data_IF_196718058155
#
_entry.id   IF_196718058155
#
_cell.length_a   1.000
_cell.length_b   1.000
_cell.length_c   1.000
_cell.angle_alpha   90.00
_cell.angle_beta   90.00
_cell.angle_gamma   90.00
#
_symmetry.space_group_name_H-M   'P 1'
#
loop_
_entity.id
_entity.type
_entity.pdbx_description
1 polymer ?
#
# COMPACT_ATOMS: atom_id res chain seq x y z
N UNK A 1 32.64 -22.83 14.21
CA UNK A 1 30.79 -22.87 13.73
C UNK A 1 30.09 -21.42 14.34
N UNK A 2 30.06 -20.52 14.08
CA UNK A 2 29.19 -19.39 13.99
C UNK A 2 28.04 -19.76 13.59
N UNK A 3 27.05 -20.25 14.53
CA UNK A 3 25.49 -20.12 14.23
C UNK A 3 25.18 -18.56 14.60
N UNK A 4 24.31 -18.34 13.16
CA UNK A 4 24.10 -17.01 13.15
C UNK A 4 23.08 -17.32 13.78
N UNK A 5 22.12 -16.38 15.02
CA UNK A 5 21.09 -16.44 16.32
C UNK A 5 20.08 -15.83 14.75
N UNK A 6 18.69 -16.14 14.30
CA UNK A 6 18.26 -16.08 14.07
C UNK A 6 16.90 -15.61 14.76
N UNK A 7 16.91 -14.73 14.76
CA UNK A 7 15.36 -14.03 15.87
C UNK A 7 14.15 -15.18 15.53
N UNK A 8 13.30 -15.70 16.31
CA UNK A 8 12.60 -16.84 15.97
C UNK A 8 11.32 -15.53 15.84
N UNK A 9 11.32 -14.69 15.53
CA UNK A 9 9.99 -13.71 14.98
C UNK A 9 10.25 -13.47 13.29
N UNK A 10 11.63 -13.57 13.29
CA UNK A 10 11.78 -13.56 11.20
C UNK A 10 10.91 -14.86 10.62
N UNK A 11 11.01 -15.86 11.28
CA UNK A 11 10.28 -16.97 10.67
C UNK A 11 8.90 -17.14 10.58
N UNK A 12 8.27 -15.87 11.00
CA UNK A 12 6.67 -15.75 11.03
C UNK A 12 6.24 -14.51 9.82
N UNK A 13 7.43 -13.84 9.22
CA UNK A 13 6.66 -13.23 8.12
C UNK A 13 7.26 -13.79 6.87
N UNK A 14 6.24 -13.89 6.18
CA UNK A 14 6.46 -14.87 4.60
C UNK A 14 6.26 -13.53 3.98
N UNK A 15 7.20 -13.35 2.97
CA UNK A 15 7.03 -11.84 1.52
C UNK A 15 6.09 -12.97 0.84
N UNK A 16 5.22 -12.24 -0.41
CA UNK A 16 4.74 -12.84 -1.42
C UNK A 16 5.35 -12.10 -2.52
N UNK A 17 5.54 -12.46 -3.71
CA UNK A 17 5.88 -11.37 -4.87
C UNK A 17 4.87 -10.78 -5.46
N UNK A 18 3.88 -10.68 -5.11
CA UNK A 18 2.27 -9.99 -5.87
C UNK A 18 1.24 -10.44 -4.52
N UNK A 19 0.48 -8.94 -4.63
CA UNK A 19 -0.82 -9.37 -4.27
C UNK A 19 -1.95 -10.16 -3.92
N UNK A 20 -1.46 -10.70 -5.14
CA UNK A 20 -2.91 -12.13 -4.99
C UNK A 20 -2.35 -13.07 -4.42
N UNK A 21 -1.16 -13.47 -4.89
CA UNK A 21 -0.39 -14.88 -4.34
C UNK A 21 -0.65 -14.73 -2.53
N UNK A 22 -0.49 -13.63 -2.06
CA UNK A 22 -0.48 -13.23 -0.63
C UNK A 22 -2.20 -13.52 -0.30
N UNK A 23 -3.18 -13.16 -1.04
CA UNK A 23 -4.50 -13.57 -0.84
C UNK A 23 -5.01 -14.44 -1.12
N UNK A 24 -4.43 -15.76 -2.10
CA UNK A 24 -4.76 -17.00 -2.36
C UNK A 24 -4.19 -17.75 -0.71
N UNK A 25 -3.19 -17.49 -0.62
CA UNK A 25 -2.41 -18.19 0.65
C UNK A 25 -3.37 -17.80 1.98
N UNK A 26 -3.46 -16.65 2.23
CA UNK A 26 -4.77 -16.83 3.31
C UNK A 26 -5.86 -17.06 3.19
N UNK A 27 -6.55 -17.30 1.77
CA UNK A 27 -8.06 -18.48 1.63
C UNK A 27 -7.78 -19.69 1.77
N UNK A 28 -6.03 -20.14 1.41
CA UNK A 28 -5.82 -21.63 1.39
C UNK A 28 -5.61 -21.55 3.08
N UNK A 29 -5.52 -21.31 4.35
CA UNK A 29 -5.24 -21.25 5.59
C UNK A 29 -3.98 -21.62 5.75
N UNK A 30 -2.66 -21.20 4.81
CA UNK A 30 -1.11 -20.77 4.61
C UNK A 30 -0.94 -19.82 5.55
N UNK A 31 -1.58 -19.03 5.64
CA UNK A 31 -1.06 -17.85 7.04
C UNK A 31 -2.56 -17.55 7.70
N UNK A 32 -2.07 -16.55 8.27
CA UNK A 32 -3.12 -16.29 9.23
C UNK A 32 -3.67 -14.95 9.15
N UNK A 33 -2.55 -13.91 8.38
CA UNK A 33 -2.97 -12.39 8.61
C UNK A 33 -2.42 -12.59 7.25
N UNK A 34 -2.57 -11.09 6.47
CA UNK A 34 -2.11 -10.61 5.40
C UNK A 34 -1.75 -8.93 5.58
N UNK A 35 -0.53 -8.58 5.34
CA UNK A 35 -0.49 -7.25 5.73
C UNK A 35 -0.06 -6.66 4.16
N UNK A 36 -1.05 -5.57 3.69
CA UNK A 36 -1.05 -4.53 2.28
C UNK A 36 -1.45 -3.12 2.28
N UNK A 37 -1.04 -2.36 1.57
CA UNK A 37 -1.56 -0.96 1.63
C UNK A 37 -3.08 -1.05 1.60
N UNK A 38 -3.47 -0.05 2.04
CA UNK A 38 -5.50 0.10 2.58
C UNK A 38 -6.10 0.53 0.85
N UNK A 39 -5.15 1.66 0.06
CA UNK A 39 -6.54 1.72 -1.48
C UNK A 39 -6.07 0.74 -2.18
N UNK A 40 -7.54 -0.07 -2.24
CA UNK A 40 -8.00 -1.10 -3.66
C UNK A 40 -7.81 -2.67 -2.50
N UNK A 41 -7.55 -2.59 -1.53
CA UNK A 41 -7.63 -3.57 -0.30
C UNK A 41 -8.65 -3.74 -0.20
N UNK A 42 -9.81 -3.49 -0.25
CA UNK A 42 -11.37 -3.72 0.59
C UNK A 42 -12.23 -4.24 -0.50
N UNK A 43 -11.66 -3.19 -2.17
CA UNK A 43 -12.40 -4.14 -3.43
C UNK A 43 -11.99 -5.42 -3.33
N UNK A 44 -10.54 -5.51 -3.59
CA UNK A 44 -10.49 -6.95 -3.55
C UNK A 44 -10.78 -8.00 -2.85
N UNK A 45 -11.34 -7.68 -1.63
CA UNK A 45 -11.83 -9.08 -0.70
C UNK A 45 -13.02 -8.28 -0.67
N UNK A 46 -13.53 -7.79 -1.17
CA UNK A 46 -15.56 -7.89 -1.11
C UNK A 46 -15.73 -8.81 -1.48
N UNK A 47 -15.46 -9.55 -3.27
CA UNK A 47 -16.02 -11.27 -3.34
C UNK A 47 -15.15 -12.57 -2.36
N UNK A 48 -14.64 -11.87 -1.66
CA UNK A 48 -13.74 -13.25 -0.82
C UNK A 48 -13.81 -13.73 -0.03
N UNK A 49 -13.91 -14.84 0.59
CA UNK A 49 -14.19 -15.28 2.39
C UNK A 49 -12.78 -14.65 3.05
N UNK A 50 -13.03 -13.53 3.12
CA UNK A 50 -12.08 -12.51 3.96
C UNK A 50 -12.69 -11.40 4.45
N UNK A 51 -12.00 -11.12 5.48
CA UNK A 51 -12.41 -9.97 6.73
C UNK A 51 -11.59 -8.80 6.86
N UNK A 52 -11.45 -7.47 6.72
CA UNK A 52 -10.99 -6.51 6.64
C UNK A 52 -10.73 -6.18 8.28
N UNK A 53 -9.28 -6.37 9.22
CA UNK A 53 -9.07 -6.36 10.47
C UNK A 53 -8.94 -5.14 11.05
N UNK A 54 -8.70 -4.46 10.37
CA UNK A 54 -8.07 -2.91 10.37
C UNK A 54 -7.07 -2.12 9.69
N UNK A 55 -6.37 -1.37 9.89
CA UNK A 55 -5.10 -0.14 9.92
C UNK A 55 -4.41 -0.03 10.58
N UNK A 56 -3.14 -0.42 10.25
CA UNK A 56 -1.99 0.47 10.88
C UNK A 56 -1.76 1.60 10.75
N UNK A 57 -1.64 2.85 11.14
CA UNK A 57 -1.33 4.16 10.73
C UNK A 57 0.11 3.58 10.69
N UNK A 58 0.91 3.88 9.95
CA UNK A 58 2.19 4.18 9.69
C UNK A 58 2.89 5.56 9.43
N UNK A 59 1.97 6.69 9.25
CA UNK A 59 2.11 8.12 9.18
C UNK A 59 2.70 8.36 8.05
N UNK A 60 2.96 7.01 6.99
CA UNK A 60 2.97 7.35 5.65
C UNK A 60 2.68 8.14 4.63
N UNK A 61 3.38 8.70 3.40
CA UNK A 61 2.70 9.88 2.49
C UNK A 61 3.57 9.02 1.24
N UNK A 62 2.36 9.24 0.35
CA UNK A 62 2.77 8.98 -1.01
C UNK A 62 3.42 10.10 -1.73
N UNK A 63 4.26 9.59 -2.46
CA UNK A 63 5.03 10.87 -3.51
C UNK A 63 5.33 10.00 -4.51
N UNK A 64 5.65 10.84 -5.93
CA UNK A 64 6.38 10.31 -6.77
C UNK A 64 7.81 10.52 -6.70
N UNK A 65 8.72 9.22 -7.20
CA UNK A 65 9.97 9.22 -6.35
C UNK A 65 10.88 9.48 -8.25
N UNK A 66 11.74 9.94 -7.59
CA UNK A 66 12.42 10.53 -8.77
C UNK A 66 13.94 10.71 -8.61
N UNK A 67 14.81 10.69 -9.63
CA UNK A 67 16.47 10.27 -9.42
C UNK A 67 16.85 11.50 -8.86
N UNK A 68 18.07 11.45 -8.13
CA UNK A 68 18.13 12.50 -6.86
C UNK A 68 18.86 13.53 -8.02
N UNK A 69 19.01 13.62 -8.99
CA UNK A 69 19.62 14.40 -9.68
C UNK A 69 18.79 15.07 -10.67
N UNK A 70 17.85 14.94 -10.88
CA UNK A 70 16.44 15.48 -11.69
C UNK A 70 15.43 16.72 -10.75
N UNK A 71 16.41 17.40 -10.57
CA UNK A 71 15.59 18.30 -9.51
C UNK A 71 14.35 19.38 -10.11
N UNK A 72 14.49 19.24 -11.88
CA UNK A 72 13.48 19.77 -12.45
C UNK A 72 12.55 19.14 -12.92
N UNK A 73 12.28 17.92 -12.72
CA UNK A 73 11.28 16.84 -13.06
C UNK A 73 10.56 17.19 -11.58
N UNK A 74 11.64 17.16 -10.40
CA UNK A 74 11.03 17.32 -9.10
C UNK A 74 9.67 18.62 -8.92
N UNK A 75 11.00 19.79 -9.35
CA UNK A 75 9.80 20.69 -9.41
C UNK A 75 8.44 20.72 -10.48
N UNK A 76 8.88 20.15 -11.54
CA UNK A 76 7.32 20.08 -12.29
C UNK A 76 6.45 19.36 -11.88
N UNK A 77 6.68 18.27 -11.80
CA UNK A 77 6.12 17.03 -11.17
C UNK A 77 4.89 17.95 -9.45
N UNK A 78 5.85 18.26 -8.74
CA UNK A 78 5.17 19.01 -7.65
C UNK A 78 4.42 19.97 -7.85
N UNK A 79 4.54 21.13 -8.78
CA UNK A 79 3.68 22.47 -9.14
C UNK A 79 2.53 21.87 -10.10
N UNK A 80 2.41 20.62 -11.04
CA UNK A 80 1.52 19.65 -11.46
C UNK A 80 0.53 19.30 -10.18
N UNK A 81 1.16 18.66 -9.54
CA UNK A 81 0.35 18.00 -8.20
C UNK A 81 -0.12 18.96 -7.78
N UNK A 82 0.30 20.16 -7.42
CA UNK A 82 -0.52 21.10 -6.94
C UNK A 82 -1.74 21.84 -7.57
N UNK A 83 -0.99 22.08 -8.80
CA UNK A 83 -2.33 22.56 -9.40
C UNK A 83 -3.89 21.68 -9.56
N UNK A 84 -3.25 20.27 -9.86
CA UNK A 84 -4.80 19.45 -10.27
C UNK A 84 -5.27 19.43 -8.80
N UNK A 85 -4.36 19.48 -7.48
CA UNK A 85 -4.57 19.39 -6.15
C UNK A 85 -6.09 20.58 -5.77
N UNK A 86 -5.47 21.80 -6.27
CA UNK A 86 -6.41 22.77 -6.13
C UNK A 86 -7.61 23.07 -7.69
N UNK A 87 -7.59 21.87 -7.96
CA UNK A 87 -8.78 21.90 -9.19
C UNK A 87 -10.13 21.28 -8.59
N UNK A 88 -10.77 21.77 -9.60
CA UNK A 88 -12.49 20.81 -9.11
C UNK A 88 -12.27 19.19 -9.21
N UNK A 89 -10.90 19.13 -10.74
CA UNK A 89 -11.17 17.68 -10.67
C UNK A 89 -10.27 16.34 -9.56
N UNK A 90 -9.75 17.04 -8.75
CA UNK A 90 -9.10 16.88 -7.66
C UNK A 90 -10.37 15.48 -6.95
N UNK A 91 -11.54 16.37 -6.31
CA UNK A 91 -12.84 15.93 -5.86
C UNK A 91 -13.18 14.74 -6.58
N UNK A 92 -13.30 14.98 -7.63
CA UNK A 92 -13.68 14.14 -8.83
C UNK A 92 -12.96 12.45 -8.83
N UNK A 93 -11.69 12.46 -9.09
CA UNK A 93 -10.44 11.41 -8.89
C UNK A 93 -10.67 10.77 -7.28
N UNK A 94 -10.92 11.81 -6.18
CA UNK A 94 -10.84 10.72 -4.70
C UNK A 94 -12.49 10.19 -4.57
N UNK A 95 -13.52 10.71 -5.20
CA UNK A 95 -14.74 10.34 -5.28
C UNK A 95 -14.53 9.09 -6.10
N UNK A 96 -14.08 9.24 -6.97
CA UNK A 96 -14.15 7.61 -8.50
C UNK A 96 -13.50 6.67 -8.04
N UNK A 97 -12.42 7.13 -7.02
CA UNK A 97 -11.47 5.91 -6.82
C UNK A 97 -12.09 5.54 -5.22
N UNK A 98 -12.88 6.16 -5.01
CA UNK A 98 -13.31 6.05 -3.36
C UNK A 98 -12.19 6.14 -2.18
N UNK A 99 -11.25 7.01 -2.40
CA UNK A 99 -10.04 7.59 -1.19
C UNK A 99 -10.59 7.99 -0.62
N UNK A 100 -10.92 7.50 0.74
CA UNK A 100 -11.10 8.46 1.79
C UNK A 100 -9.56 9.19 2.43
N UNK A 101 -10.34 10.44 2.29
CA UNK A 101 -9.20 11.40 2.87
C UNK A 101 -8.41 11.36 4.39
N UNK A 102 -9.34 10.37 4.96
CA UNK A 102 -8.45 9.90 6.33
C UNK A 102 -7.95 8.62 6.11
N UNK A 103 -5.90 9.09 6.06
CA UNK A 103 -5.65 8.35 6.97
C UNK A 103 -4.29 9.17 7.30
#
# INVERSE_FOLDING_TARGET
MSGRYRSPEKDRFKPYDDFQSGLTALEEGQIEAFIYDAPGLIEAIEDRNLEYLGAINTGEKYGFAVRKEDAQLLEKLNAGLKHLKDSPKWAELIAKYELNENN
#
